data_IF_353869593997
#
_entry.id   IF_353869593997
#
_cell.length_a   1.000
_cell.length_b   1.000
_cell.length_c   1.000
_cell.angle_alpha   90.00
_cell.angle_beta   90.00
_cell.angle_gamma   90.00
#
_symmetry.space_group_name_H-M   'P 1'
#
loop_
_entity.id
_entity.type
_entity.pdbx_description
1 polymer ?
#
# COMPACT_ATOMS: atom_id res chain seq x y z
N UNK A 1 0.76 -28.94 63.52
CA UNK A 1 0.52 -30.37 63.09
C UNK A 1 -1.02 -30.28 63.50
N UNK A 2 -1.86 -30.86 62.58
CA UNK A 2 -3.46 -30.98 62.92
C UNK A 2 -3.43 -31.35 61.17
N UNK A 3 -3.28 -32.23 60.66
CA UNK A 3 -3.96 -34.24 60.91
C UNK A 3 -5.62 -33.95 59.82
N UNK A 4 -5.31 -34.48 58.63
CA UNK A 4 -6.61 -34.56 57.85
C UNK A 4 -7.55 -35.21 58.48
N UNK A 5 -8.59 -34.71 57.89
CA UNK A 5 -9.75 -35.87 57.08
C UNK A 5 -10.47 -35.79 55.84
N UNK A 6 -9.71 -36.67 54.39
CA UNK A 6 -10.74 -36.84 53.46
C UNK A 6 -12.09 -37.59 53.70
N UNK A 7 -13.04 -37.19 52.82
CA UNK A 7 -13.44 -38.47 51.70
C UNK A 7 -15.27 -38.15 51.75
N UNK A 8 -16.17 -38.81 50.62
CA UNK A 8 -15.83 -39.69 49.45
C UNK A 8 -17.01 -38.80 48.02
N UNK A 9 -15.74 -39.26 47.05
CA UNK A 9 -16.38 -39.53 46.10
C UNK A 9 -18.00 -39.67 45.62
N UNK A 10 -18.55 -38.68 45.10
CA UNK A 10 -19.67 -39.09 44.65
C UNK A 10 -20.15 -38.39 43.08
N UNK A 11 -19.84 -39.53 41.82
CA UNK A 11 -20.04 -39.51 40.87
C UNK A 11 -21.43 -40.08 40.28
N UNK A 12 -21.72 -38.39 39.44
CA UNK A 12 -22.90 -38.86 38.55
C UNK A 12 -22.57 -39.41 36.99
N UNK A 13 -23.70 -40.35 36.77
CA UNK A 13 -23.89 -41.06 35.96
C UNK A 13 -23.74 -40.60 33.93
N UNK A 14 -23.38 -41.09 33.66
CA UNK A 14 -23.60 -40.89 31.94
C UNK A 14 -24.96 -40.31 31.54
N UNK A 15 -24.78 -39.38 30.49
CA UNK A 15 -25.95 -39.84 29.72
C UNK A 15 -24.63 -39.30 28.11
N UNK A 16 -24.29 -40.19 27.43
CA UNK A 16 -23.93 -39.37 26.09
C UNK A 16 -24.85 -39.44 25.18
N UNK A 17 -25.18 -38.29 25.12
CA UNK A 17 -25.87 -37.90 23.65
C UNK A 17 -24.45 -37.40 22.62
N UNK A 18 -24.48 -38.28 22.13
CA UNK A 18 -23.51 -38.10 20.60
C UNK A 18 -24.21 -37.31 19.94
N UNK A 19 -24.44 -35.60 20.05
CA UNK A 19 -24.89 -35.10 18.53
C UNK A 19 -23.60 -35.13 17.57
N UNK A 20 -23.74 -35.66 16.57
CA UNK A 20 -22.65 -35.65 15.30
C UNK A 20 -23.19 -34.17 14.45
N UNK A 21 -22.26 -33.45 14.75
CA UNK A 21 -22.21 -32.00 14.77
C UNK A 21 -21.64 -32.39 13.26
N UNK A 22 -22.44 -32.88 12.03
CA UNK A 22 -21.75 -32.59 10.88
C UNK A 22 -21.25 -31.12 10.58
N UNK A 23 -20.13 -30.55 11.05
CA UNK A 23 -19.69 -28.77 10.52
C UNK A 23 -19.05 -29.39 9.03
N UNK A 24 -20.24 -28.31 8.06
CA UNK A 24 -20.08 -28.31 6.77
C UNK A 24 -18.54 -26.83 6.94
N UNK A 25 -17.30 -27.10 6.86
CA UNK A 25 -16.67 -26.15 6.85
C UNK A 25 -16.26 -25.49 5.58
N UNK A 26 -17.35 -24.22 5.26
CA UNK A 26 -17.40 -23.69 4.09
C UNK A 26 -15.89 -23.22 3.98
N UNK A 27 -14.98 -23.59 3.12
CA UNK A 27 -13.90 -22.93 3.03
C UNK A 27 -14.36 -21.68 2.21
N UNK A 28 -14.53 -20.26 3.05
CA UNK A 28 -14.08 -18.99 2.44
C UNK A 28 -13.06 -18.84 2.32
N UNK A 29 -12.30 -18.70 0.86
CA UNK A 29 -10.80 -18.44 1.06
C UNK A 29 -11.09 -16.81 0.96
N UNK A 30 -10.80 -16.22 1.74
CA UNK A 30 -9.93 -14.58 1.12
C UNK A 30 -9.10 -14.17 0.31
N UNK A 31 -10.34 -13.59 -0.24
CA UNK A 31 -9.68 -13.31 -1.35
C UNK A 31 -8.71 -11.72 -0.75
N UNK A 32 -7.47 -12.48 -0.14
CA UNK A 32 -6.60 -10.60 -0.37
C UNK A 32 -6.58 -10.28 -1.42
N UNK A 33 -7.17 -8.93 -1.67
CA UNK A 33 -6.65 -7.80 -2.21
C UNK A 33 -5.55 -7.34 -2.09
N UNK A 34 -4.03 -7.57 -2.66
CA UNK A 34 -3.27 -6.68 -2.21
C UNK A 34 -3.70 -5.11 -1.85
N UNK A 35 -3.42 -4.50 -0.64
CA UNK A 35 -3.79 -3.05 -0.66
C UNK A 35 -2.54 -2.29 -0.82
N UNK A 36 -3.38 -1.41 -1.56
CA UNK A 36 -2.40 -0.19 -2.08
C UNK A 36 -1.20 0.30 -1.05
N UNK A 37 -0.07 0.38 -1.54
CA UNK A 37 1.12 0.72 -0.40
C UNK A 37 0.75 2.20 0.06
N UNK A 38 0.07 2.96 -0.65
CA UNK A 38 -0.25 4.99 -0.37
C UNK A 38 -1.61 4.65 -0.80
N UNK A 39 -2.83 5.45 -0.03
CA UNK A 39 -3.73 5.78 -0.36
C UNK A 39 -4.29 6.82 -1.14
N UNK A 40 -3.88 6.77 -2.60
CA UNK A 40 -3.68 7.56 -3.60
C UNK A 40 -4.71 6.54 -5.17
N UNK A 41 -5.02 7.31 -6.01
CA UNK A 41 -5.32 6.79 -7.23
C UNK A 41 -4.61 6.39 -8.22
N UNK A 42 -4.70 5.29 -8.71
CA UNK A 42 -3.59 4.82 -9.92
C UNK A 42 -3.68 5.32 -11.00
N UNK A 43 -2.46 5.96 -11.86
CA UNK A 43 -2.35 6.75 -12.68
C UNK A 43 -1.58 7.75 -12.75
N UNK A 44 -1.62 8.43 -13.36
CA UNK A 44 -1.09 9.72 -14.02
C UNK A 44 -0.83 10.90 -12.84
N UNK A 45 0.29 11.60 -12.38
CA UNK A 45 0.04 12.37 -11.35
C UNK A 45 1.36 13.48 -12.14
N UNK A 46 0.69 15.48 -12.28
CA UNK A 46 1.27 16.14 -12.80
C UNK A 46 1.98 17.10 -11.67
N UNK A 47 3.01 17.74 -11.62
CA UNK A 47 2.90 18.76 -10.43
C UNK A 47 2.51 19.83 -10.73
N UNK A 48 1.52 20.24 -9.58
CA UNK A 48 0.14 21.09 -9.54
C UNK A 48 0.77 22.38 -10.20
N UNK A 49 2.16 23.01 -10.96
CA UNK A 49 2.01 24.08 -11.42
C UNK A 49 2.31 24.36 -12.82
N UNK A 50 1.91 22.93 -13.49
CA UNK A 50 2.23 22.33 -14.97
C UNK A 50 0.18 22.47 -15.20
N UNK A 51 0.34 21.79 -16.68
CA UNK A 51 -1.41 21.35 -16.91
C UNK A 51 -0.77 19.67 -17.30
N UNK A 52 -2.45 19.18 -17.31
CA UNK A 52 -2.08 17.80 -17.79
C UNK A 52 -1.81 17.67 -19.01
N UNK A 53 -2.32 18.65 -20.00
CA UNK A 53 -2.25 18.41 -21.48
C UNK A 53 -0.84 18.69 -22.17
N UNK A 54 -0.02 18.70 -21.48
CA UNK A 54 1.58 19.89 -21.54
C UNK A 54 2.62 19.41 -20.48
N UNK A 55 2.27 18.36 -19.49
CA UNK A 55 3.69 18.16 -18.76
C UNK A 55 4.90 18.26 -18.96
N UNK A 56 5.93 18.81 -18.55
CA UNK A 56 7.28 18.33 -18.64
C UNK A 56 7.74 17.48 -17.56
N UNK A 57 8.47 16.67 -18.51
CA UNK A 57 8.83 14.91 -17.86
C UNK A 57 8.93 15.13 -16.51
N UNK A 58 10.23 16.19 -15.86
CA UNK A 58 10.74 16.40 -14.56
C UNK A 58 9.40 16.51 -13.91
N UNK A 59 8.24 17.03 -14.44
CA UNK A 59 7.37 16.91 -13.68
C UNK A 59 6.02 16.00 -13.47
N UNK A 60 5.92 14.68 -13.84
CA UNK A 60 5.22 13.93 -14.02
C UNK A 60 5.82 12.58 -12.95
N UNK A 61 4.67 12.01 -12.25
CA UNK A 61 4.44 10.71 -11.88
C UNK A 61 3.63 9.93 -12.13
N UNK A 62 3.91 8.61 -11.80
CA UNK A 62 2.48 7.66 -12.11
C UNK A 62 2.34 6.44 -10.75
N UNK A 63 1.72 6.37 -10.66
CA UNK A 63 1.30 5.73 -9.31
C UNK A 63 0.63 4.24 -9.93
N UNK A 64 0.82 3.14 -9.55
CA UNK A 64 0.66 1.59 -9.62
C UNK A 64 0.05 0.79 -8.47
N UNK A 65 0.04 1.34 -7.62
CA UNK A 65 -0.10 1.25 -6.28
C UNK A 65 0.84 0.20 -5.39
N UNK A 66 1.79 0.20 -6.46
CA UNK A 66 2.77 -0.21 -5.69
C UNK A 66 4.71 0.17 -5.46
N UNK A 67 4.33 1.69 -6.56
CA UNK A 67 5.87 2.44 -5.98
C UNK A 67 5.35 3.92 -6.93
N UNK A 68 6.13 4.97 -7.43
CA UNK A 68 6.14 6.26 -7.77
C UNK A 68 6.95 6.17 -8.78
N UNK A 69 6.78 6.07 -10.12
CA UNK A 69 7.51 6.33 -11.09
C UNK A 69 7.74 7.14 -11.70
N UNK A 70 8.55 7.88 -12.66
CA UNK A 70 8.87 9.42 -13.08
C UNK A 70 8.87 8.98 -14.75
N UNK A 71 9.06 10.12 -15.60
CA UNK A 71 9.55 9.69 -17.07
C UNK A 71 10.12 8.78 -17.18
N UNK A 72 11.69 8.75 -16.56
CA UNK A 72 13.00 7.69 -16.55
C UNK A 72 13.27 6.66 -15.74
N UNK A 73 11.89 6.56 -14.81
CA UNK A 73 11.55 5.02 -14.33
C UNK A 73 10.95 4.14 -14.27
N UNK A 74 11.46 3.05 -14.20
CA UNK A 74 10.30 1.99 -13.88
C UNK A 74 10.79 0.76 -12.82
N UNK A 75 9.38 -0.22 -13.02
CA UNK A 75 9.66 -1.12 -11.96
C UNK A 75 9.54 -0.60 -10.77
N UNK A 76 8.81 0.38 -10.10
CA UNK A 76 9.09 0.83 -8.65
C UNK A 76 8.63 0.16 -7.60
N UNK A 77 9.04 0.00 -6.58
CA UNK A 77 8.63 -0.47 -5.42
C UNK A 77 8.96 0.23 -4.30
N UNK A 78 7.76 0.71 -3.69
CA UNK A 78 8.04 1.49 -2.61
C UNK A 78 7.57 0.87 -0.83
N UNK A 79 8.48 0.89 -0.34
CA UNK A 79 8.03 0.69 1.14
C UNK A 79 7.93 1.45 2.18
N UNK A 80 6.85 1.61 2.51
CA UNK A 80 6.83 2.44 4.29
C UNK A 80 7.45 2.45 5.21
N UNK A 81 8.37 3.21 5.73
CA UNK A 81 8.89 2.97 6.70
C UNK A 81 8.41 4.11 8.22
N UNK A 82 7.34 5.11 7.83
CA UNK A 82 7.09 5.61 9.18
C UNK A 82 5.94 6.36 8.31
N UNK A 83 4.88 6.62 9.31
CA UNK A 83 3.54 7.40 9.27
C UNK A 83 3.34 8.36 10.41
N UNK A 84 2.83 9.78 9.77
CA UNK A 84 2.38 10.69 11.18
C UNK A 84 1.59 11.31 10.24
N UNK A 85 0.14 11.20 11.08
CA UNK A 85 -1.12 11.54 9.87
C UNK A 85 -1.13 11.22 8.63
N UNK A 86 -1.09 11.91 7.97
CA UNK A 86 -1.02 11.76 6.65
C UNK A 86 0.28 12.32 5.64
N UNK A 87 1.66 12.01 6.47
CA UNK A 87 2.68 11.91 5.75
C UNK A 87 3.38 10.52 5.71
N UNK A 88 3.71 10.03 4.81
CA UNK A 88 4.77 9.01 4.96
C UNK A 88 5.94 9.40 4.40
N UNK A 89 7.02 8.43 5.46
CA UNK A 89 8.41 8.32 5.28
C UNK A 89 8.66 7.08 4.19
N UNK A 90 8.81 6.93 2.73
CA UNK A 90 8.70 6.35 2.15
C UNK A 90 10.50 5.97 1.89
N UNK A 91 10.54 4.60 1.82
CA UNK A 91 11.94 4.39 0.79
C UNK A 91 11.29 3.41 -0.82
N UNK A 92 11.85 3.90 -1.61
CA UNK A 92 11.35 3.08 -2.95
C UNK A 92 12.97 2.69 -3.47
N UNK A 93 13.00 1.64 -4.80
CA UNK A 93 13.81 0.99 -5.23
C UNK A 93 13.33 1.23 -6.74
N UNK A 94 13.94 1.98 -8.18
CA UNK A 94 13.41 1.75 -9.20
C UNK A 94 14.44 1.04 -10.36
N UNK A 95 13.77 1.14 -11.46
CA UNK A 95 15.09 0.69 -12.49
C UNK A 95 15.01 2.16 -12.76
N UNK A 96 15.88 2.61 -13.33
CA UNK A 96 16.72 4.19 -13.45
C UNK A 96 16.89 3.84 -15.07
N UNK A 97 16.37 3.30 -15.98
CA UNK A 97 16.51 3.49 -17.39
C UNK A 97 14.96 3.88 -18.38
N UNK A 98 14.81 4.80 -18.97
CA UNK A 98 13.50 5.16 -19.47
C UNK A 98 13.08 4.06 -20.02
N UNK A 99 14.22 3.09 -20.99
CA UNK A 99 13.46 1.74 -21.39
C UNK A 99 14.60 0.75 -21.11
N UNK A 100 14.56 -0.40 -20.87
CA UNK A 100 15.29 -1.60 -20.86
C UNK A 100 15.58 -2.12 -19.60
N UNK A 101 16.75 -2.87 -19.34
CA UNK A 101 17.01 -3.47 -17.85
C UNK A 101 18.50 -1.88 -17.18
N UNK A 102 18.41 -2.26 -16.21
CA UNK A 102 19.28 -1.17 -15.67
C UNK A 102 19.21 -1.44 -14.06
N UNK A 103 20.31 -1.63 -13.16
CA UNK A 103 20.22 -1.76 -11.84
C UNK A 103 19.42 -1.01 -10.94
N UNK A 104 18.24 -1.20 -9.71
CA UNK A 104 17.77 -0.42 -9.06
C UNK A 104 18.55 0.35 -8.81
N UNK A 105 18.01 1.56 -8.36
CA UNK A 105 18.27 2.48 -7.76
C UNK A 105 17.74 2.63 -6.13
N UNK A 106 18.08 3.49 -5.61
CA UNK A 106 17.34 3.40 -3.82
C UNK A 106 17.42 5.10 -3.54
N UNK A 107 15.65 5.21 -3.18
CA UNK A 107 15.11 7.00 -2.67
C UNK A 107 14.34 6.62 -1.60
N UNK A 108 15.09 7.75 -1.12
CA UNK A 108 14.20 8.02 0.02
C UNK A 108 13.48 9.54 0.11
N UNK A 109 12.06 9.51 0.00
CA UNK A 109 11.13 10.61 0.52
C UNK A 109 10.13 10.55 1.34
N UNK A 110 9.54 11.77 1.51
CA UNK A 110 8.22 11.85 2.39
C UNK A 110 7.42 12.16 1.51
N UNK A 111 5.96 11.60 1.36
CA UNK A 111 4.83 11.66 0.76
C UNK A 111 3.79 11.98 1.56
N UNK A 112 3.34 13.24 1.66
CA UNK A 112 2.15 14.08 2.17
C UNK A 112 1.06 14.01 1.36
N UNK A 113 -0.35 12.82 1.48
CA UNK A 113 -1.36 12.69 0.69
C UNK A 113 -2.07 13.77 1.37
N UNK A 114 -2.84 14.57 0.49
CA UNK A 114 -3.47 15.34 0.61
C UNK A 114 -5.50 14.74 0.52
N UNK A 115 -4.89 13.71 -0.12
CA UNK A 115 -6.47 13.16 -0.84
C UNK A 115 -6.28 12.31 -2.06
N UNK A 116 -7.27 11.20 -1.65
CA UNK A 116 -6.22 10.18 -3.35
C UNK A 116 -6.16 10.52 -4.49
N UNK A 117 -6.23 11.64 -5.04
CA UNK A 117 -6.72 12.93 -5.93
C UNK A 117 -4.65 13.74 -6.27
N UNK A 118 -4.27 13.70 -4.71
CA UNK A 118 -3.60 15.19 -4.80
C UNK A 118 -2.49 14.70 -3.32
N UNK A 119 -1.29 15.11 -3.86
CA UNK A 119 -0.16 14.69 -2.55
C UNK A 119 1.26 15.86 -2.64
N UNK A 120 1.85 16.32 -1.79
CA UNK A 120 3.25 16.59 -1.74
C UNK A 120 4.11 15.51 -1.71
N UNK A 121 5.22 15.66 -2.65
CA UNK A 121 6.05 14.58 -2.94
C UNK A 121 7.86 15.56 -2.07
N UNK A 122 7.92 15.18 -1.59
CA UNK A 122 9.56 15.76 -0.73
C UNK A 122 10.21 15.30 -0.30
N UNK A 123 11.65 15.27 -1.46
CA UNK A 123 13.00 14.54 -1.66
C UNK A 123 14.05 16.03 -1.16
N UNK A 124 14.59 15.87 -0.32
CA UNK A 124 15.70 16.41 0.65
C UNK A 124 15.28 17.68 0.91
N UNK A 125 15.50 18.84 0.72
CA UNK A 125 14.68 20.21 0.96
C UNK A 125 13.76 20.49 -0.20
N UNK A 126 13.47 19.61 -1.26
CA UNK A 126 12.47 20.66 -2.29
C UNK A 126 11.31 19.54 -1.58
N UNK A 127 10.13 20.48 -1.87
CA UNK A 127 8.69 19.85 -1.87
C UNK A 127 7.88 20.09 -2.93
N UNK A 128 7.31 19.33 -3.76
CA UNK A 128 6.73 19.51 -4.88
C UNK A 128 5.08 19.03 -4.67
N UNK A 129 3.67 19.72 -5.53
CA UNK A 129 2.84 19.38 -5.20
C UNK A 129 2.36 18.59 -6.42
N UNK A 130 1.25 17.65 -6.34
CA UNK A 130 1.05 16.95 -7.43
C UNK A 130 0.20 16.73 -7.77
N UNK A 131 -1.02 16.92 -8.75
CA UNK A 131 -2.43 16.53 -8.92
C UNK A 131 -2.56 15.04 -9.72
N UNK A 132 -3.87 14.31 -9.97
CA UNK A 132 -3.88 13.40 -10.39
C UNK A 132 -4.59 14.03 -11.55
N UNK A 133 -4.70 13.15 -12.82
CA UNK A 133 -4.74 13.80 -14.12
C UNK A 133 -5.78 12.53 -14.72
N UNK A 134 -6.97 12.96 -15.06
CA UNK A 134 -7.93 12.09 -16.01
C UNK A 134 -7.19 11.79 -17.60
N UNK A 135 -7.34 10.04 -17.86
CA UNK A 135 -7.00 10.02 -19.05
C UNK A 135 -7.43 10.83 -20.16
N UNK A 136 -8.59 11.48 -20.46
CA UNK A 136 -9.08 12.12 -21.02
C UNK A 136 -8.05 13.72 -21.24
N UNK A 137 -7.74 13.77 -20.16
CA UNK A 137 -6.65 15.37 -19.81
C UNK A 137 -5.46 15.05 -20.86
N UNK A 138 -4.81 14.18 -20.43
CA UNK A 138 -3.44 13.38 -20.73
C UNK A 138 -3.01 13.59 -22.26
N UNK A 139 -1.80 13.86 -22.66
CA UNK A 139 -1.27 13.86 -23.97
C UNK A 139 -1.44 12.56 -24.69
N UNK A 140 -1.23 12.30 -25.79
CA UNK A 140 -1.63 11.07 -26.40
C UNK A 140 -0.27 9.26 -25.76
N UNK A 141 0.87 10.52 -25.45
CA UNK A 141 2.06 9.54 -24.81
C UNK A 141 1.99 9.11 -23.58
N UNK A 142 0.66 9.62 -22.65
CA UNK A 142 0.88 9.42 -21.40
C UNK A 142 -0.61 8.76 -20.74
N UNK A 143 -1.34 8.22 -21.95
CA UNK A 143 -2.62 7.84 -21.73
C UNK A 143 -2.59 6.41 -21.39
#
# INVERSE_FOLDING_TARGET
>A
MNSHRRLPRSSPKRRSTAFAASALLTLISPCSFAADTLPLKHGIYVDASQTCQNPANAGIKQYDGKGLSTAHTHGCVLQVQGKKGTTYTVAQRCIDAGAGPAPFVNERMDVTVVNPGKFVFKQGKTATAFNHCSPSELPPGLK
#
